data_IF_154099088222
#
_entry.id   IF_154099088222
#
_cell.length_a   1.000
_cell.length_b   1.000
_cell.length_c   1.000
_cell.angle_alpha   90.00
_cell.angle_beta   90.00
_cell.angle_gamma   90.00
#
_symmetry.space_group_name_H-M   'P 1'
#
loop_
_entity.id
_entity.type
_entity.pdbx_description
1 polymer ?
#
# COMPACT_ATOMS: atom_id res chain seq x y z
N UNK A 1 -10.66 8.46 -9.06
CA UNK A 1 -9.57 8.21 -7.38
C UNK A 1 -10.58 7.13 -7.13
N UNK A 2 -10.47 6.06 -6.94
CA UNK A 2 -11.19 5.45 -6.45
C UNK A 2 -11.32 5.76 -4.59
N UNK A 3 -12.41 5.93 -3.69
CA UNK A 3 -12.54 6.23 -2.34
C UNK A 3 -12.35 7.31 -2.04
N UNK A 4 -12.52 8.39 -2.90
CA UNK A 4 -12.31 9.89 -2.17
C UNK A 4 -12.47 10.06 -0.99
N UNK A 5 -11.64 10.48 -0.16
CA UNK A 5 -12.24 11.32 1.33
C UNK A 5 -12.05 9.65 2.42
N UNK A 6 -11.83 8.45 1.34
CA UNK A 6 -11.35 7.17 2.21
C UNK A 6 -10.19 6.95 2.05
N UNK A 7 -9.62 6.73 3.63
CA UNK A 7 -8.21 6.10 2.99
C UNK A 7 -7.84 4.56 3.02
N UNK A 8 -8.89 4.31 3.96
CA UNK A 8 -8.81 2.77 3.61
C UNK A 8 -9.19 2.39 2.18
N UNK A 9 -10.73 2.68 1.83
CA UNK A 9 -10.47 2.42 0.48
C UNK A 9 -9.21 2.40 -0.50
N UNK A 10 -8.78 3.65 -0.45
CA UNK A 10 -7.91 3.92 -1.37
C UNK A 10 -6.70 2.74 -1.19
N UNK A 11 -5.97 2.69 0.26
CA UNK A 11 -5.16 1.66 0.63
C UNK A 11 -5.17 0.27 -0.02
N UNK A 12 -6.53 -0.20 0.28
CA UNK A 12 -7.03 -1.33 -0.68
C UNK A 12 -6.54 -1.44 -1.88
N UNK A 13 -6.92 -0.43 -2.71
CA UNK A 13 -6.79 0.03 -4.19
C UNK A 13 -5.79 -0.26 -4.50
N UNK A 14 -4.90 0.26 -3.85
CA UNK A 14 -3.64 0.59 -4.03
C UNK A 14 -2.48 -0.73 -3.78
N UNK A 15 -3.21 -1.83 -2.59
CA UNK A 15 -2.37 -3.10 -3.44
C UNK A 15 -2.84 -4.01 -3.64
N UNK A 16 -4.08 -3.83 -4.16
CA UNK A 16 -4.43 -4.28 -5.86
C UNK A 16 -3.82 -4.06 -6.53
N UNK A 17 -3.59 -2.73 -6.87
CA UNK A 17 -2.93 -2.30 -8.44
C UNK A 17 -1.63 -2.59 -8.15
N UNK A 18 -0.71 -3.00 -6.33
CA UNK A 18 0.45 -3.17 -6.84
C UNK A 18 0.42 -4.54 -7.30
N UNK A 19 0.08 -5.79 -6.88
CA UNK A 19 -0.51 -6.87 -6.91
C UNK A 19 -0.65 -7.25 -8.87
N UNK A 20 -1.21 -6.82 -8.84
CA UNK A 20 -1.23 -6.50 -10.54
C UNK A 20 -0.44 -6.21 -10.97
N UNK A 21 0.78 -4.89 -10.88
CA UNK A 21 1.82 -4.45 -11.10
C UNK A 21 3.22 -5.27 -11.46
N UNK A 22 2.72 -6.34 -10.37
CA UNK A 22 3.78 -7.27 -10.10
C UNK A 22 3.88 -8.60 -10.50
N UNK A 23 2.42 -9.06 -10.93
CA UNK A 23 2.22 -10.19 -11.47
C UNK A 23 2.85 -9.94 -13.28
N UNK A 24 2.33 -8.60 -13.63
CA UNK A 24 3.10 -7.85 -15.07
C UNK A 24 4.37 -8.51 -15.23
N UNK A 25 5.24 -8.45 -14.38
CA UNK A 25 6.48 -8.50 -14.12
C UNK A 25 6.97 -9.97 -13.57
N UNK A 26 6.10 -10.98 -13.27
CA UNK A 26 6.45 -12.33 -13.08
C UNK A 26 6.86 -12.34 -11.77
N UNK A 27 6.61 -11.18 -10.97
CA UNK A 27 6.58 -11.36 -9.48
C UNK A 27 5.13 -11.43 -8.94
N UNK A 28 5.34 -11.16 -7.37
CA UNK A 28 3.98 -11.18 -6.44
C UNK A 28 4.30 -10.62 -4.94
N UNK A 29 3.66 -10.45 -4.58
CA UNK A 29 3.81 -9.77 -3.28
C UNK A 29 4.69 -10.37 -2.37
N UNK A 30 5.08 -11.37 -2.40
CA UNK A 30 6.16 -11.88 -1.50
C UNK A 30 7.49 -12.03 -2.28
N UNK A 31 7.59 -11.25 -3.29
CA UNK A 31 8.94 -10.39 -3.51
C UNK A 31 9.25 -9.27 -3.17
N UNK A 32 8.53 -8.92 -2.41
CA UNK A 32 8.73 -7.14 -2.11
C UNK A 32 9.48 -7.19 -0.97
N UNK A 33 10.33 -6.40 -0.89
CA UNK A 33 11.41 -6.10 -0.18
C UNK A 33 10.91 -5.24 1.14
N UNK A 34 10.45 -4.04 0.86
CA UNK A 34 10.32 -2.90 1.22
C UNK A 34 8.75 -2.12 0.64
N UNK A 35 8.15 -1.41 1.58
CA UNK A 35 7.69 -0.19 1.27
C UNK A 35 7.71 0.85 1.94
N UNK A 36 7.04 2.32 1.26
CA UNK A 36 7.44 3.36 2.44
C UNK A 36 6.35 3.65 1.41
N UNK A 37 5.10 4.21 2.75
CA UNK A 37 3.84 4.61 2.96
C UNK A 37 3.59 6.12 3.42
N UNK A 38 2.97 6.60 2.51
CA UNK A 38 2.72 8.40 2.26
C UNK A 38 1.63 8.47 2.73
N UNK A 39 0.78 9.20 4.08
CA UNK A 39 -0.52 9.60 4.46
C UNK A 39 -0.18 10.52 4.75
N UNK A 40 -2.03 11.55 4.08
CA UNK A 40 -2.19 13.03 4.08
C UNK A 40 -2.79 13.22 5.98
N UNK A 41 -2.02 13.74 6.76
CA UNK A 41 -2.58 13.64 8.13
C UNK A 41 -2.89 12.51 8.87
N UNK A 42 -3.04 12.48 10.19
CA UNK A 42 -3.21 11.32 11.21
C UNK A 42 -5.01 10.63 10.83
N UNK A 43 -5.34 11.09 10.20
CA UNK A 43 -6.38 10.72 10.08
C UNK A 43 -6.52 9.42 8.80
N UNK A 44 -6.24 9.80 7.77
CA UNK A 44 -5.34 8.84 7.11
C UNK A 44 -4.68 8.07 6.96
N UNK A 45 -3.45 8.02 8.15
CA UNK A 45 -3.07 7.17 9.05
C UNK A 45 -3.83 5.68 9.79
N UNK A 46 -4.67 6.32 10.11
CA UNK A 46 -5.61 5.24 10.72
C UNK A 46 -6.57 4.69 9.75
N UNK A 47 -6.90 5.25 8.96
CA UNK A 47 -7.77 5.13 7.46
C UNK A 47 -6.58 3.82 6.85
N UNK A 48 -5.02 3.79 6.90
CA UNK A 48 -4.47 2.78 6.15
C UNK A 48 -4.48 1.65 6.97
N UNK A 49 -4.25 1.87 8.28
CA UNK A 49 -4.25 0.93 8.95
C UNK A 49 -5.16 -0.04 8.68
N UNK A 50 -6.72 0.68 8.95
CA UNK A 50 -7.60 -0.14 8.55
C UNK A 50 -7.95 -0.87 7.46
N UNK A 51 -7.52 -0.39 5.92
CA UNK A 51 -7.22 -1.16 4.71
C UNK A 51 -6.26 -2.01 4.73
N UNK A 52 -5.16 -2.06 5.20
CA UNK A 52 -3.88 -2.61 5.58
C UNK A 52 -4.66 -4.06 6.32
N UNK A 53 -5.08 -3.59 7.51
CA UNK A 53 -5.49 -5.43 8.07
C UNK A 53 -6.43 -5.75 7.37
N UNK A 54 -7.20 -5.23 6.26
CA UNK A 54 -8.43 -6.29 5.60
C UNK A 54 -7.36 -6.79 4.74
N UNK A 55 -6.41 -6.84 4.29
CA UNK A 55 -5.98 -6.89 2.91
C UNK A 55 -4.09 -7.96 3.51
N UNK A 56 -3.47 -7.59 4.17
CA UNK A 56 -2.20 -8.61 4.66
C UNK A 56 -2.50 -9.87 5.34
N UNK A 57 -3.59 -10.41 5.24
CA UNK A 57 -3.76 -11.89 6.00
C UNK A 57 -3.84 -12.65 4.71
N UNK A 58 -4.50 -11.90 3.22
CA UNK A 58 -4.16 -12.43 2.21
C UNK A 58 -3.01 -12.46 1.33
N UNK A 59 -2.49 -11.56 1.44
CA UNK A 59 -1.25 -10.85 0.79
C UNK A 59 -0.53 -11.43 1.51
N UNK A 60 0.09 -11.91 2.48
CA UNK A 60 1.39 -12.42 3.55
C UNK A 60 0.40 -13.25 4.17
N UNK A 61 0.24 -14.47 3.99
CA UNK A 61 -0.69 -15.58 4.84
C UNK A 61 0.33 -16.67 5.62
N UNK A 62 1.68 -16.16 5.85
CA UNK A 62 2.65 -16.74 6.91
C UNK A 62 3.26 -15.33 8.07
N UNK A 63 2.25 -14.11 7.48
CA UNK A 63 3.12 -12.99 8.35
C UNK A 63 4.62 -13.05 8.13
N UNK A 64 4.87 -13.06 6.46
CA UNK A 64 6.05 -12.77 6.71
C UNK A 64 6.15 -11.11 5.88
N UNK A 65 6.69 -9.93 6.69
CA UNK A 65 5.82 -9.00 6.28
C UNK A 65 7.18 -8.25 5.81
N UNK A 66 7.12 -7.65 4.58
CA UNK A 66 8.49 -6.68 4.37
C UNK A 66 8.19 -5.27 5.33
N UNK A 67 9.74 -4.75 5.15
CA UNK A 67 10.09 -3.92 5.90
C UNK A 67 8.83 -2.27 5.07
N UNK A 68 8.59 -1.90 6.19
CA UNK A 68 7.64 -0.71 5.71
C UNK A 68 8.02 0.60 6.60
N UNK A 69 8.11 1.89 5.93
CA UNK A 69 8.10 3.00 6.50
C UNK A 69 7.10 4.19 5.95
N UNK A 70 6.19 4.49 7.14
CA UNK A 70 4.98 5.05 7.15
C UNK A 70 5.78 6.71 7.52
N UNK A 71 5.39 7.44 6.58
CA UNK A 71 6.05 9.20 6.93
C UNK A 71 4.23 9.33 6.64
N UNK A 72 3.67 10.65 7.52
CA UNK A 72 2.62 11.39 7.71
C UNK A 72 3.29 12.89 7.03
N UNK A 73 2.30 12.87 6.00
CA UNK A 73 2.83 14.21 5.20
C UNK A 73 1.59 15.48 5.17
N UNK A 74 2.38 16.48 4.34
CA UNK A 74 1.21 17.31 3.95
C UNK A 74 0.21 17.48 2.95
N UNK A 75 0.51 16.75 2.07
CA UNK A 75 -0.13 16.22 0.92
C UNK A 75 0.61 15.97 -0.27
N UNK A 76 -0.16 15.07 -1.07
CA UNK A 76 0.47 14.65 -2.51
C UNK A 76 0.00 15.17 -3.75
N UNK A 77 0.09 14.81 -4.70
CA UNK A 77 0.00 15.81 -6.05
C UNK A 77 -1.50 15.81 -6.23
N UNK A 78 -2.74 15.57 -5.59
CA UNK A 78 -4.00 15.64 -5.79
C UNK A 78 -4.02 15.29 -4.33
N UNK A 79 -5.55 16.61 -4.40
CA UNK A 79 -5.93 16.48 -2.58
C UNK A 79 -7.07 15.40 -2.60
N UNK A 80 -7.17 14.57 -3.74
CA UNK A 80 -7.95 13.45 -3.45
C UNK A 80 -7.08 12.18 -2.99
N UNK A 81 -6.20 12.54 -3.24
CA UNK A 81 -5.20 11.29 -2.62
C UNK A 81 -4.83 11.34 -1.05
N UNK A 82 -5.08 10.18 -0.26
CA UNK A 82 -4.76 10.27 1.17
C UNK A 82 -3.45 9.52 1.46
N UNK A 83 -3.51 8.76 0.72
CA UNK A 83 -2.28 7.38 0.79
C UNK A 83 -1.42 7.46 -0.56
N UNK A 84 -0.28 6.77 -0.42
CA UNK A 84 0.73 6.69 -1.44
C UNK A 84 1.33 5.72 -1.10
N UNK A 85 1.78 4.42 -1.29
CA UNK A 85 2.52 3.39 -1.17
C UNK A 85 3.46 2.72 -2.60
N UNK A 86 4.76 3.05 -2.29
CA UNK A 86 6.32 2.58 -3.32
C UNK A 86 6.57 1.49 -2.84
N UNK A 87 6.62 0.53 -3.55
CA UNK A 87 7.69 -0.99 -3.08
C UNK A 87 8.89 -1.46 -3.74
N UNK A 88 9.86 -2.07 -3.22
CA UNK A 88 10.94 -2.17 -3.72
C UNK A 88 10.92 -4.30 -3.78
N UNK A 89 10.59 -4.87 -4.81
CA UNK A 89 10.66 -5.79 -5.08
C UNK A 89 11.93 -6.26 -5.58
N UNK A 90 12.23 -7.55 -4.97
CA UNK A 90 13.36 -8.63 -6.61
C UNK A 90 12.33 -9.42 -7.20
N UNK A 91 12.74 -9.33 -8.18
CA UNK A 91 12.20 -9.76 -9.67
C UNK A 91 12.38 -11.21 -9.91
N UNK A 92 12.08 -12.31 -9.63
CA UNK A 92 12.36 -13.67 -9.64
C UNK A 92 13.25 -13.73 -11.53
N UNK A 93 14.18 -14.23 -11.62
CA UNK A 93 14.77 -14.31 -12.72
C UNK A 93 14.11 -16.03 -13.51
#
# INVERSE_FOLDING_TARGET
VVGVGDAAAQTRQIFENLGNILASQGASMSDVLEFTTYVVGREASEGYREGRSDVYPNLFPNQDYPANTLLIISGLASEDFLVEISAVAAIPE
#
